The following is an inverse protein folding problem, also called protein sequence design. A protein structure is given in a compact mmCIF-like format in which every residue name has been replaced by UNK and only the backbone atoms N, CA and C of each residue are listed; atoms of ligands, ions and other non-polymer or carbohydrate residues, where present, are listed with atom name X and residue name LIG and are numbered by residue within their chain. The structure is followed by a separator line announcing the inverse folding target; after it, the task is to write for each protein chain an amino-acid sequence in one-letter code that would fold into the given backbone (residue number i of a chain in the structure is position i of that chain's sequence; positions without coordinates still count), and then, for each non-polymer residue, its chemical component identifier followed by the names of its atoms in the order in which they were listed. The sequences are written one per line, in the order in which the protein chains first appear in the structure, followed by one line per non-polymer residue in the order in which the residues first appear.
data_IF_958623412144
#
_entry.id   IF_958623412144
#
_cell.length_a   1.000
_cell.length_b   1.000
_cell.length_c   1.000
_cell.angle_alpha   90.00
_cell.angle_beta   90.00
_cell.angle_gamma   90.00
#
_symmetry.space_group_name_H-M   'P 1'
#
loop_
_entity.id
_entity.type
_entity.pdbx_description
1 polymer ?
#
# COMPACT_ATOMS: atom_id res chain seq x y z
N UNK A 1 -17.57 -0.74 22.14
CA UNK A 1 -17.05 -0.05 22.55
C UNK A 1 -15.95 -0.47 23.78
N UNK A 2 -16.62 -1.49 24.98
CA UNK A 2 -15.60 -2.07 26.06
C UNK A 2 -14.96 -3.48 25.62
N UNK A 3 -15.62 -4.09 24.80
CA UNK A 3 -14.57 -4.99 24.36
C UNK A 3 -13.31 -4.83 23.21
N UNK A 4 -13.45 -3.60 22.92
CA UNK A 4 -12.16 -3.06 21.16
C UNK A 4 -10.61 -2.52 23.01
N UNK A 5 -11.76 -2.04 24.04
CA UNK A 5 -10.38 -1.54 25.19
C UNK A 5 -10.12 -2.22 25.61
N UNK A 6 -10.58 -3.57 26.32
CA UNK A 6 -10.27 -4.57 26.88
C UNK A 6 -8.99 -5.32 25.98
N UNK A 7 -8.81 -5.74 24.64
CA UNK A 7 -7.86 -6.19 23.80
C UNK A 7 -6.77 -5.28 23.59
N UNK A 8 -7.01 -4.15 23.29
CA UNK A 8 -5.83 -3.10 23.62
C UNK A 8 -5.26 -2.76 24.84
N UNK A 9 -5.73 -3.15 26.30
CA UNK A 9 -4.90 -3.28 27.66
C UNK A 9 -4.18 -4.62 27.33
N UNK A 10 -4.44 -5.34 27.05
CA UNK A 10 -3.77 -7.00 27.13
C UNK A 10 -2.39 -6.82 25.86
N UNK A 11 -2.67 -6.30 24.88
CA UNK A 11 -1.42 -5.73 23.77
C UNK A 11 -0.63 -4.92 24.27
N UNK A 12 -1.51 -3.95 25.16
CA UNK A 12 -0.25 -3.20 25.87
C UNK A 12 0.37 -3.56 27.08
N UNK A 13 -0.37 -4.37 27.66
CA UNK A 13 0.63 -5.14 28.66
C UNK A 13 2.09 -5.95 28.28
N UNK A 14 1.34 -6.88 26.49
CA UNK A 14 2.82 -7.84 26.37
C UNK A 14 3.66 -6.68 25.73
N UNK A 15 3.11 -5.79 25.08
CA UNK A 15 4.15 -4.28 25.05
C UNK A 15 4.97 -3.67 26.09
N UNK A 16 4.61 -3.63 27.14
CA UNK A 16 5.25 -2.72 28.32
C UNK A 16 6.09 -4.26 28.95
N UNK A 17 5.36 -5.30 28.86
CA UNK A 17 6.13 -6.23 29.55
C UNK A 17 7.56 -6.78 28.72
N UNK A 18 7.37 -6.46 26.94
CA UNK A 18 8.74 -6.52 26.24
C UNK A 18 9.48 -5.15 26.72
N UNK A 19 9.01 -3.76 27.11
CA UNK A 19 9.82 -2.65 27.24
C UNK A 19 10.36 -2.67 28.69
N UNK A 20 10.05 -3.70 29.52
CA UNK A 20 10.65 -3.64 30.92
C UNK A 20 11.84 -4.50 30.72
N UNK A 21 12.12 -5.29 29.76
CA UNK A 21 13.34 -6.28 29.72
C UNK A 21 14.34 -5.38 28.61
N UNK A 22 13.75 -4.29 27.84
CA UNK A 22 14.31 -3.76 27.43
C UNK A 22 15.42 -3.39 28.05
N UNK A 23 16.79 -2.36 27.41
CA UNK A 23 17.94 -1.51 28.43
C UNK A 23 17.42 -0.09 28.71
N UNK A 24 16.60 0.22 27.51
CA UNK A 24 15.99 1.76 27.50
C UNK A 24 14.25 2.27 28.57
N UNK A 25 13.62 0.87 28.82
CA UNK A 25 12.32 0.93 29.07
C UNK A 25 11.39 1.69 28.81
N UNK A 26 11.47 1.89 27.02
CA UNK A 26 10.56 2.11 26.38
C UNK A 26 9.87 1.11 25.42
N UNK A 27 8.73 1.69 25.27
CA UNK A 27 7.62 0.57 24.48
C UNK A 27 8.16 1.03 23.11
N UNK A 28 8.28 0.23 22.16
CA UNK A 28 8.92 0.76 20.46
C UNK A 28 7.45 1.27 19.68
N UNK A 29 8.32 2.70 18.87
CA UNK A 29 6.90 2.65 17.87
C UNK A 29 5.81 2.11 16.86
N UNK A 30 6.55 1.07 16.82
CA UNK A 30 5.94 -0.31 16.10
C UNK A 30 4.66 -0.32 16.47
N UNK A 31 5.08 -1.25 18.29
CA UNK A 31 3.71 -1.29 19.17
C UNK A 31 2.60 -0.48 19.24
N UNK A 32 3.08 0.78 19.31
CA UNK A 32 2.94 2.46 19.81
C UNK A 32 1.80 2.35 18.23
N UNK A 33 2.46 2.27 17.19
CA UNK A 33 1.46 2.31 15.89
C UNK A 33 0.08 1.57 15.45
N UNK A 34 0.85 -0.25 15.84
CA UNK A 34 -0.15 -1.35 15.87
C UNK A 34 -1.60 -0.48 17.03
N UNK A 35 -0.98 -0.28 18.25
CA UNK A 35 -2.12 0.19 18.96
C UNK A 35 -3.18 1.05 18.89
N UNK A 36 -2.63 1.66 18.47
CA UNK A 36 -3.60 3.36 17.45
C UNK A 36 -4.13 3.22 16.12
N UNK A 37 -3.37 2.02 15.21
CA UNK A 37 -3.50 1.77 14.09
C UNK A 37 -4.64 0.61 13.89
N UNK A 38 -4.23 -0.15 14.23
CA UNK A 38 -5.09 -1.53 14.56
C UNK A 38 -6.36 -1.61 15.55
N UNK A 39 -6.23 -1.27 16.51
CA UNK A 39 -6.93 -1.50 17.95
C UNK A 39 -7.57 -0.01 18.18
N UNK A 40 -7.46 1.16 17.34
CA UNK A 40 -7.57 2.43 17.93
C UNK A 40 -7.51 3.26 19.22
N UNK A 41 -6.58 2.82 19.68
CA UNK A 41 -5.82 3.14 21.28
C UNK A 41 -5.00 4.58 20.57
N UNK A 42 -5.45 5.53 21.43
CA UNK A 42 -5.02 6.66 21.53
C UNK A 42 -3.43 6.54 21.89
N UNK A 43 -2.72 7.11 20.86
CA UNK A 43 -1.03 7.21 21.75
C UNK A 43 -1.17 8.13 23.06
N UNK A 44 -2.19 9.32 23.43
CA UNK A 44 -2.13 9.55 24.57
C UNK A 44 -2.19 8.88 25.77
N UNK A 45 -3.27 7.70 25.16
CA UNK A 45 -3.45 6.56 26.37
C UNK A 45 -2.21 5.37 26.73
N UNK A 46 -1.56 5.21 25.98
CA UNK A 46 -0.55 4.53 25.71
C UNK A 46 0.77 5.42 26.07
N UNK A 47 0.40 6.29 25.88
CA UNK A 47 1.39 7.46 26.95
C UNK A 47 1.60 7.37 28.22
N UNK A 48 0.19 7.62 28.69
CA UNK A 48 -0.24 7.67 30.04
C UNK A 48 -0.23 6.09 30.75
N UNK A 49 -0.31 5.54 30.48
CA UNK A 49 -0.45 3.98 30.91
C UNK A 49 1.33 3.90 30.74
N UNK A 50 1.81 4.03 30.08
CA UNK A 50 3.25 3.90 29.92
C UNK A 50 4.69 4.03 31.40
N UNK A 51 3.63 5.99 31.26
CA UNK A 51 4.19 6.29 32.41
C UNK A 51 3.82 5.90 34.01
N UNK A 52 2.61 5.27 34.05
CA UNK A 52 2.35 4.64 35.56
C UNK A 52 3.24 3.59 35.57
N UNK A 53 3.64 3.03 34.73
CA UNK A 53 4.83 1.28 34.74
C UNK A 53 5.86 2.14 34.59
N UNK A 54 6.25 3.33 34.83
CA UNK A 54 7.24 4.19 34.53
C UNK A 54 8.54 3.37 33.07
N UNK A 55 7.55 3.69 32.24
CA UNK A 55 8.02 3.09 30.85
C UNK A 55 7.92 4.47 30.06
N UNK A 56 8.54 4.92 28.86
CA UNK A 56 8.67 5.77 28.34
C UNK A 56 8.00 4.69 27.08
N UNK A 57 7.68 5.54 25.86
CA UNK A 57 6.83 5.78 24.43
C UNK A 57 8.15 6.49 23.38
N UNK A 58 8.35 5.02 22.57
CA UNK A 58 9.09 5.66 21.46
C UNK A 58 8.28 6.74 20.03
N UNK A 59 8.06 8.11 20.20
CA UNK A 59 7.31 8.62 19.86
C UNK A 59 7.41 9.58 19.08
N UNK A 60 8.81 9.05 18.30
CA UNK A 60 9.83 9.57 17.06
C UNK A 60 9.59 8.52 15.92
N UNK A 61 9.71 7.72 15.78
CA UNK A 61 9.11 6.54 15.23
C UNK A 61 7.71 6.11 15.44
N UNK A 62 6.95 6.21 15.99
CA UNK A 62 5.22 6.31 15.64
C UNK A 62 5.07 7.34 14.73
N UNK A 63 5.69 8.71 14.89
CA UNK A 63 5.72 9.60 14.07
C UNK A 63 5.41 9.52 12.48
N UNK A 64 6.93 8.46 12.70
CA UNK A 64 7.48 8.38 10.96
C UNK A 64 6.48 7.71 10.61
N UNK A 65 6.13 6.47 11.37
CA UNK A 65 4.62 5.67 10.57
C UNK A 65 3.76 6.26 10.20
N UNK A 66 3.43 6.99 11.09
CA UNK A 66 2.31 7.89 11.49
C UNK A 66 1.97 8.16 9.46
N UNK A 67 3.06 9.36 9.45
CA UNK A 67 3.67 9.97 7.73
C UNK A 67 3.22 8.98 6.57
N UNK A 68 4.44 7.79 6.89
CA UNK A 68 4.31 6.61 5.92
C UNK A 68 2.65 6.15 5.77
N UNK A 69 2.09 6.35 6.63
CA UNK A 69 0.84 6.25 6.39
C UNK A 69 0.39 6.93 5.85
N UNK A 70 -0.21 8.13 6.20
CA UNK A 70 -0.30 9.68 5.63
C UNK A 70 0.04 9.52 4.52
N UNK A 71 1.15 9.19 3.48
CA UNK A 71 1.73 9.57 2.34
C UNK A 71 1.07 8.44 1.27
N UNK A 72 1.00 7.10 1.92
CA UNK A 72 -0.39 5.97 1.04
C UNK A 72 -0.99 6.72 1.15
N UNK A 73 -2.24 6.84 2.01
CA UNK A 73 -3.63 7.48 1.91
C UNK A 73 -3.65 8.91 0.91
N UNK A 74 -2.62 9.73 0.64
CA UNK A 74 -2.88 10.64 -0.43
C UNK A 74 -2.04 10.20 -1.34
N UNK A 75 -1.26 9.49 -1.73
CA UNK A 75 -0.67 8.60 -2.67
C UNK A 75 -2.63 7.45 -3.49
N UNK A 76 -3.29 7.40 -2.54
CA UNK A 76 -4.54 6.78 -3.25
C UNK A 76 -5.20 7.76 -3.60
N UNK A 77 -5.56 9.09 -2.66
CA UNK A 77 -5.93 10.60 -3.25
C UNK A 77 -5.91 11.31 -4.67
N UNK A 78 -4.87 11.01 -4.68
CA UNK A 78 -4.11 11.37 -6.45
C UNK A 78 -4.04 10.71 -7.38
N UNK A 79 -4.92 9.10 -6.71
CA UNK A 79 -5.19 8.19 -8.07
C UNK A 79 -6.71 8.51 -7.96
N UNK A 80 -7.67 8.96 -7.51
CA UNK A 80 -8.82 9.42 -7.37
C UNK A 80 -8.80 10.74 -8.48
N UNK A 81 -7.85 11.61 -8.18
CA UNK A 81 -8.14 12.63 -9.21
C UNK A 81 -7.58 12.68 -11.04
N UNK A 82 -6.49 12.08 -11.13
CA UNK A 82 -6.11 11.78 -12.12
C UNK A 82 -6.94 10.46 -13.11
N UNK A 83 -7.84 10.03 -12.41
CA UNK A 83 -8.71 8.81 -13.03
C UNK A 83 -9.12 9.26 -13.76
N UNK A 84 -9.81 10.80 -12.74
CA UNK A 84 -11.05 11.84 -12.74
C UNK A 84 -10.64 12.64 -14.26
N UNK A 85 -9.27 13.23 -13.91
CA UNK A 85 -8.92 13.99 -15.37
C UNK A 85 -8.48 13.13 -16.78
N UNK A 86 -8.44 11.62 -16.40
CA UNK A 86 -8.36 10.57 -18.12
C UNK A 86 -9.68 10.39 -18.75
N UNK A 87 -10.59 9.85 -17.57
CA UNK A 87 -12.05 9.44 -17.76
C UNK A 87 -12.19 9.33 -19.41
N UNK A 88 -11.88 10.70 -19.79
CA UNK A 88 -12.42 11.03 -21.65
C UNK A 88 -11.39 10.96 -22.40
N UNK A 89 -9.67 10.39 -22.16
CA UNK A 89 -8.41 10.28 -23.01
C UNK A 89 -8.48 8.92 -23.49
N UNK A 90 -8.26 8.62 -24.51
CA UNK A 90 -7.70 7.44 -25.34
C UNK A 90 -6.39 6.95 -24.50
N UNK A 91 -6.07 6.09 -23.67
CA UNK A 91 -4.96 5.40 -23.27
C UNK A 91 -4.44 4.48 -23.88
N UNK A 92 -3.34 3.98 -24.29
CA UNK A 92 -2.89 2.31 -24.74
C UNK A 92 -3.05 1.47 -23.67
N UNK A 93 -3.56 0.09 -24.61
CA UNK A 93 -3.58 -0.63 -23.31
C UNK A 93 -2.27 -1.51 -23.29
N UNK A 94 -2.71 -1.74 -22.12
CA UNK A 94 -1.43 -2.12 -21.42
C UNK A 94 -1.59 -3.88 -21.15
N UNK A 95 -0.50 -4.53 -21.79
CA UNK A 95 -0.37 -6.03 -21.41
C UNK A 95 0.00 -6.83 -20.51
N UNK A 96 -0.44 -6.96 -19.36
CA UNK A 96 -0.31 -7.14 -17.64
C UNK A 96 -0.17 -8.69 -17.70
N UNK A 97 -0.16 -9.40 -18.48
CA UNK A 97 -0.49 -10.99 -18.31
C UNK A 97 0.63 -11.38 -17.13
N UNK A 98 1.93 -10.78 -17.45
CA UNK A 98 3.26 -10.79 -16.75
C UNK A 98 2.94 -11.40 -15.92
N UNK A 99 2.27 -10.64 -14.70
CA UNK A 99 1.98 -10.19 -13.46
C UNK A 99 1.90 -11.55 -13.06
N UNK A 100 1.40 -12.88 -13.95
CA UNK A 100 1.05 -14.01 -12.71
C UNK A 100 2.43 -14.52 -12.76
N UNK A 101 3.63 -14.13 -13.59
CA UNK A 101 4.34 -15.07 -14.27
C UNK A 101 5.61 -14.79 -13.61
N UNK A 102 6.02 -13.17 -13.31
CA UNK A 102 7.60 -12.72 -12.95
C UNK A 102 7.19 -11.35 -12.47
N UNK A 103 8.33 -11.85 -11.42
CA UNK A 103 8.11 -10.34 -10.69
C UNK A 103 9.30 -9.11 -11.51
N UNK A 104 10.01 -9.55 -12.77
CA UNK A 104 10.91 -8.40 -13.13
C UNK A 104 10.14 -9.05 -14.88
N UNK A 105 10.09 -7.60 -15.93
CA UNK A 105 10.00 -7.98 -17.07
C UNK A 105 10.74 -6.24 -17.78
N UNK A 106 11.36 -6.89 -19.10
CA UNK A 106 11.54 -5.93 -19.87
C UNK A 106 10.50 -5.24 -20.92
N UNK A 107 9.81 -3.87 -20.92
CA UNK A 107 8.74 -3.27 -21.35
C UNK A 107 9.56 -1.64 -22.09
N UNK A 108 8.51 -1.36 -22.80
CA UNK A 108 8.53 -0.16 -22.72
C UNK A 108 7.75 1.22 -23.31
N UNK A 109 8.29 2.18 -22.83
CA UNK A 109 7.64 3.50 -22.18
C UNK A 109 7.02 3.74 -23.56
N UNK A 110 5.35 3.48 -22.78
CA UNK A 110 4.59 4.65 -24.42
C UNK A 110 4.04 5.43 -24.31
N UNK A 111 4.22 6.22 -23.05
CA UNK A 111 3.42 7.59 -22.51
C UNK A 111 3.45 8.28 -20.95
N UNK A 112 3.26 8.87 -20.59
CA UNK A 112 3.66 9.39 -19.66
C UNK A 112 2.52 10.49 -19.03
N UNK A 113 1.77 10.51 -17.76
CA UNK A 113 1.02 11.57 -17.06
C UNK A 113 1.27 11.79 -16.24
N UNK A 114 0.80 13.41 -16.52
CA UNK A 114 0.87 14.58 -15.54
C UNK A 114 0.07 15.01 -15.02
N UNK A 115 -0.54 16.31 -14.38
CA UNK A 115 -1.75 17.02 -13.97
C UNK A 115 -2.65 17.23 -15.57
N UNK A 116 -1.89 17.28 -16.17
CA UNK A 116 -2.09 18.00 -18.04
C UNK A 116 -2.64 17.04 -18.97
N UNK A 117 -2.17 16.08 -18.09
CA UNK A 117 -3.07 14.74 -19.11
C UNK A 117 -1.99 13.69 -19.55
N UNK A 118 -2.57 12.65 -20.42
CA UNK A 118 -1.27 11.88 -21.18
C UNK A 118 -0.63 12.27 -22.00
N UNK A 119 0.51 12.16 -22.02
CA UNK A 119 1.45 12.53 -22.81
C UNK A 119 2.48 11.18 -23.67
N UNK A 120 2.03 11.19 -25.10
CA UNK A 120 2.73 10.06 -25.77
C UNK A 120 4.48 10.48 -26.62
N UNK A 121 4.82 11.56 -26.22
CA UNK A 121 6.02 11.75 -26.48
C UNK A 121 6.62 12.88 -25.42
N UNK A 122 7.70 12.99 -25.52
CA UNK A 122 9.12 13.80 -24.64
C UNK A 122 10.07 12.83 -23.74
N UNK A 123 10.48 13.90 -22.79
CA UNK A 123 11.38 13.08 -22.12
C UNK A 123 10.67 13.61 -20.42
N UNK A 124 11.16 12.43 -19.37
CA UNK A 124 10.32 12.52 -18.20
C UNK A 124 11.96 13.00 -17.28
N UNK A 125 11.59 14.04 -16.77
CA UNK A 125 13.44 14.71 -16.13
C UNK A 125 13.01 14.15 -14.72
N UNK A 126 14.41 14.02 -14.13
CA UNK A 126 14.67 14.05 -12.56
C UNK A 126 13.94 14.76 -11.87
N UNK A 127 13.52 13.61 -10.51
CA UNK A 127 12.40 14.59 -9.67
C UNK A 127 11.12 14.95 -9.81
N UNK A 128 10.38 14.20 -11.71
CA UNK A 128 9.85 14.45 -11.77
C UNK A 128 8.28 13.41 -11.09
N UNK A 129 7.09 14.00 -10.55
CA UNK A 129 5.84 12.82 -9.90
C UNK A 129 4.99 12.63 -10.83
N UNK A 130 4.94 11.59 -11.71
CA UNK A 130 4.28 11.28 -12.92
C UNK A 130 3.58 9.92 -12.86
N UNK A 131 2.91 9.75 -13.71
CA UNK A 131 2.20 8.21 -14.12
C UNK A 131 2.72 7.79 -15.00
N UNK A 132 3.89 6.44 -15.51
CA UNK A 132 4.26 5.90 -16.50
C UNK A 132 3.35 5.05 -17.06
N UNK A 133 3.33 5.23 -18.20
CA UNK A 133 2.52 3.99 -19.04
C UNK A 133 3.45 3.23 -19.99
N UNK A 134 2.91 1.99 -19.62
CA UNK A 134 4.25 0.84 -20.38
C UNK A 134 3.09 0.26 -21.56
N UNK A 135 4.22 -0.47 -22.74
CA UNK A 135 3.26 -1.54 -23.11
C UNK A 135 2.77 -2.72 -22.84
N UNK A 136 3.73 -3.54 -21.18
CA UNK A 136 3.67 -4.54 -20.68
C UNK A 136 4.06 -4.15 -19.14
N UNK A 137 3.61 -5.08 -18.77
CA UNK A 137 4.05 -4.93 -17.08
C UNK A 137 3.45 -6.70 -16.51
N UNK A 138 4.30 -6.70 -15.33
CA UNK A 138 4.51 -7.43 -14.61
C UNK A 138 3.88 -6.57 -12.82
N UNK A 139 3.67 -5.32 -12.69
CA UNK A 139 2.77 -5.11 -11.51
C UNK A 139 1.52 -5.36 -11.36
N UNK A 140 0.63 -5.61 -10.16
CA UNK A 140 -0.55 -5.89 -10.62
C UNK A 140 -1.01 -4.57 -10.09
N UNK A 141 -2.03 -4.28 -10.75
CA UNK A 141 -2.20 -2.92 -10.66
C UNK A 141 -3.44 -2.72 -9.72
N UNK A 142 -4.03 -2.01 -8.97
CA UNK A 142 -5.35 -1.80 -7.56
C UNK A 142 -6.54 -2.54 -8.45
N UNK A 143 -7.05 -3.51 -7.35
CA UNK A 143 -8.24 -4.07 -8.15
C UNK A 143 -8.65 -4.90 -7.13
N UNK A 144 -10.28 -5.08 -6.23
CA UNK A 144 -10.41 -5.92 -6.01
C UNK A 144 -10.61 -5.89 -4.19
N UNK A 145 -9.73 -4.63 -3.74
CA UNK A 145 -9.82 -4.23 -2.15
C UNK A 145 -8.02 -4.17 -2.39
N UNK A 146 -7.79 -5.16 -2.88
CA UNK A 146 -5.96 -5.59 -3.16
C UNK A 146 -4.72 -3.87 -3.81
N UNK A 147 -4.33 -3.60 -2.68
CA UNK A 147 -3.59 -2.64 -3.48
C UNK A 147 -2.37 -2.57 -4.57
N UNK A 148 -1.98 -1.98 -5.25
CA UNK A 148 -1.30 -1.26 -6.53
C UNK A 148 -0.14 -2.47 -5.82
N UNK A 149 0.61 -2.78 -6.74
CA UNK A 149 2.12 -3.11 -6.58
C UNK A 149 2.86 -2.00 -7.12
N UNK A 150 4.04 -1.82 -5.67
CA UNK A 150 5.16 -0.54 -5.61
C UNK A 150 6.57 -1.71 -6.10
N UNK A 151 7.70 -0.86 -6.55
CA UNK A 151 8.71 -1.65 -7.29
C UNK A 151 9.66 -0.17 -7.80
N UNK A 152 10.60 -0.58 -8.90
CA UNK A 152 11.31 0.27 -9.45
C UNK A 152 10.98 0.19 -10.83
N UNK A 153 11.44 0.99 -12.11
CA UNK A 153 11.25 0.88 -13.22
C UNK A 153 12.81 1.80 -13.88
N UNK A 154 13.93 0.38 -14.41
CA UNK A 154 14.93 1.24 -14.61
C UNK A 154 15.60 0.82 -15.97
N UNK A 155 16.34 1.80 -16.25
CA UNK A 155 16.92 2.10 -17.72
C UNK A 155 18.54 2.30 -18.07
N UNK A 156 19.32 2.41 -18.81
CA UNK A 156 20.47 2.48 -19.00
C UNK A 156 20.48 3.87 -18.20
N UNK A 157 20.76 4.30 -17.02
CA UNK A 157 21.52 5.37 -16.20
C UNK A 157 20.16 6.20 -15.27
N UNK A 158 18.93 5.30 -15.48
CA UNK A 158 17.69 5.87 -15.17
C UNK A 158 17.04 5.23 -14.18
N UNK A 159 16.34 5.76 -13.09
CA UNK A 159 15.55 4.75 -11.95
C UNK A 159 14.57 5.79 -11.50
N UNK A 160 13.02 5.01 -11.66
CA UNK A 160 11.59 5.23 -11.41
C UNK A 160 11.39 4.68 -10.40
N UNK A 161 10.73 5.10 -9.11
CA UNK A 161 10.33 4.22 -7.92
C UNK A 161 8.94 4.69 -8.18
N UNK A 162 8.18 3.04 -8.15
CA UNK A 162 6.77 3.24 -8.14
C UNK A 162 6.06 3.15 -7.30
N UNK A 163 5.83 4.00 -6.62
CA UNK A 163 4.92 4.21 -5.42
C UNK A 163 3.52 3.88 -5.27
N UNK A 164 3.07 3.21 -6.29
CA UNK A 164 1.54 1.95 -6.55
C UNK A 164 1.58 2.42 -7.95
N UNK A 165 0.16 1.37 -8.29
CA UNK A 165 0.09 0.70 -9.79
C UNK A 165 -1.72 0.72 -9.81
N UNK A 166 -1.99 1.70 -10.72
CA UNK A 166 -3.58 1.94 -10.78
C UNK A 166 -4.34 1.55 -12.46
N UNK A 167 -5.17 0.91 -12.28
CA UNK A 167 -6.06 0.66 -14.05
C UNK A 167 -6.53 1.57 -14.22
N UNK A 168 -6.68 2.62 -15.62
CA UNK A 168 -7.99 3.32 -15.88
C UNK A 168 -7.98 2.48 -17.73
N UNK A 169 -9.16 1.78 -17.67
CA UNK A 169 -9.75 0.77 -18.78
C UNK A 169 -8.76 0.54 -18.84
N UNK A 170 -8.20 -0.06 -19.88
CA UNK A 170 -7.55 -1.21 -20.53
C UNK A 170 -6.10 -0.74 -19.91
N UNK A 171 -5.77 0.10 -19.51
CA UNK A 171 -4.22 1.27 -19.44
C UNK A 171 -3.75 0.86 -18.02
N UNK A 172 -2.44 -0.03 -17.94
CA UNK A 172 -1.90 0.33 -15.94
C UNK A 172 -1.08 1.34 -15.90
N UNK A 173 -1.12 2.48 -15.27
CA UNK A 173 -0.59 3.55 -14.84
C UNK A 173 0.41 3.52 -13.59
N UNK A 174 1.59 3.52 -13.88
CA UNK A 174 2.30 3.24 -12.80
C UNK A 174 2.98 4.58 -12.12
N UNK A 175 2.45 4.80 -10.75
CA UNK A 175 3.10 6.44 -10.28
C UNK A 175 3.60 6.21 -9.38
N UNK A 176 4.44 7.09 -9.72
CA UNK A 176 5.95 7.78 -8.76
C UNK A 176 6.62 8.51 -9.14
N UNK A 177 8.00 8.52 -8.72
CA UNK A 177 9.02 9.60 -9.15
C UNK A 177 9.99 9.09 -9.79
N UNK A 178 10.77 9.73 -10.31
CA UNK A 178 12.40 10.04 -11.27
C UNK A 178 13.24 9.73 -10.19
N UNK A 179 14.05 8.67 -9.48
CA UNK A 179 14.75 9.23 -8.96
C UNK A 179 16.10 9.10 -8.74
N UNK A 180 16.31 8.90 -10.30
CA UNK A 180 18.01 9.07 -11.01
C UNK A 180 17.61 9.00 -12.58
N UNK A 181 18.05 9.85 -13.33
CA UNK A 181 18.36 9.97 -14.44
C UNK A 181 17.01 10.53 -15.29
N UNK A 182 17.29 9.86 -16.36
CA UNK A 182 15.59 10.46 -16.99
C UNK A 182 15.29 9.30 -18.06
N UNK A 183 14.10 9.37 -18.12
CA UNK A 183 13.17 8.73 -19.06
C UNK A 183 12.74 9.22 -20.23
N UNK A 184 12.72 8.56 -21.43
CA UNK A 184 12.10 9.21 -22.47
C UNK A 184 10.85 8.08 -23.12
N UNK A 185 10.00 8.79 -23.86
CA UNK A 185 9.04 8.01 -24.72
C UNK A 185 9.37 7.23 -25.89
N UNK A 186 9.12 5.34 -25.62
CA UNK A 186 9.61 4.81 -26.40
C UNK A 186 10.70 4.12 -26.21
N UNK A 187 11.46 4.50 -24.78
CA UNK A 187 12.70 3.38 -24.36
C UNK A 187 12.31 2.24 -23.81
N UNK A 188 13.40 1.19 -24.07
CA UNK A 188 13.51 -0.09 -23.50
C UNK A 188 13.59 -0.08 -21.94
N UNK A 189 12.74 0.15 -21.19
CA UNK A 189 13.36 -0.69 -19.88
C UNK A 189 13.00 -1.63 -19.16
N UNK A 190 13.30 -1.75 -17.96
CA UNK A 190 13.35 -3.48 -16.47
C UNK A 190 12.33 -2.78 -15.85
N UNK A 191 11.14 -3.54 -15.70
CA UNK A 191 10.10 -3.31 -14.83
C UNK A 191 10.54 -4.02 -13.53
N UNK A 192 10.76 -4.16 -12.39
CA UNK A 192 10.67 -5.00 -11.11
C UNK A 192 9.65 -4.48 -10.14
N UNK A 193 9.12 -5.39 -9.74
CA UNK A 193 7.89 -5.64 -8.51
C UNK A 193 8.78 -5.65 -7.18
N UNK A 194 8.61 -5.08 -6.08
CA UNK A 194 8.81 -5.26 -5.07
C UNK A 194 8.49 -6.42 -4.53
N UNK A 195 9.50 -7.17 -3.45
CA UNK A 195 9.31 -7.91 -2.59
C UNK A 195 8.17 -8.17 -1.51
N UNK A 196 7.83 -6.85 -1.15
CA UNK A 196 6.75 -6.56 -0.32
C UNK A 196 5.19 -7.15 -0.83
N UNK A 197 4.73 -7.09 -2.79
CA UNK A 197 4.14 -8.37 -3.47
C UNK A 197 3.94 -9.35 -2.43
N UNK A 198 4.67 -10.01 -1.65
CA UNK A 198 4.67 -11.62 -0.87
C UNK A 198 3.65 -11.54 0.54
N UNK A 199 4.07 -10.45 0.83
CA UNK A 199 3.26 -10.16 1.98
C UNK A 199 1.90 -9.56 1.61
N UNK A 200 1.27 -8.81 0.81
CA UNK A 200 0.05 -8.56 -0.46
C UNK A 200 -0.32 -10.15 -0.64
N UNK A 201 -0.04 -10.56 -1.55
CA UNK A 201 -0.63 -12.13 -1.55
C UNK A 201 -0.67 -12.64 -0.62
N UNK A 202 -0.42 -12.83 0.55
CA UNK A 202 -0.51 -13.60 1.83
C UNK A 202 -1.89 -13.08 1.97
N UNK A 203 -1.82 -11.77 2.04
CA UNK A 203 -3.32 -11.65 2.97
C UNK A 203 -3.86 -11.87 2.28
N UNK A 204 -3.94 -11.40 0.58
CA UNK A 204 -5.30 -11.87 -0.34
C UNK A 204 -5.76 -13.45 -0.04
N UNK A 205 -4.47 -13.99 0.30
CA UNK A 205 -5.25 -15.71 0.52
C UNK A 205 -5.62 -15.74 1.79
N UNK A 206 -5.15 -14.96 2.95
CA UNK A 206 -5.60 -14.64 4.23
C UNK A 206 -7.26 -14.18 4.46
N UNK A 207 -7.62 -13.04 3.04
CA UNK A 207 -9.32 -12.53 2.72
C UNK A 207 -10.15 -13.71 2.13
N UNK A 208 -9.89 -15.14 1.68
CA UNK A 208 -10.09 -15.96 1.13
C UNK A 208 -10.40 -16.98 2.33
N UNK A 209 -9.35 -17.51 2.90
CA UNK A 209 -9.67 -18.18 4.11
C UNK A 209 -10.40 -17.44 5.19
N UNK A 210 -10.39 -16.39 5.54
CA UNK A 210 -11.50 -16.05 6.24
C UNK A 210 -12.61 -15.86 6.17
N UNK A 211 -13.40 -15.75 4.32
CA UNK A 211 -14.29 -15.45 4.02
C UNK A 211 -15.17 -17.56 3.96
N UNK A 212 -14.41 -18.10 3.88
CA UNK A 212 -14.56 -19.55 3.96
C UNK A 212 -14.81 -19.73 5.27
N UNK A 213 -14.03 -19.73 6.36
CA UNK A 213 -14.24 -20.01 8.04
C UNK A 213 -15.18 -19.14 8.15
N UNK A 214 -15.76 -17.45 7.86
CA UNK A 214 -17.08 -16.92 8.41
C UNK A 214 -18.18 -17.93 7.73
N UNK A 215 -17.57 -18.47 6.48
CA UNK A 215 -19.39 -19.43 5.76
C UNK A 215 -19.44 -20.43 6.77
N UNK A 216 -18.58 -21.13 7.48
CA UNK A 216 -18.40 -22.28 7.90
C UNK A 216 -18.85 -22.36 9.41
N UNK A 217 -18.70 -20.94 9.73
CA UNK A 217 -18.50 -20.34 11.34
C UNK A 217 -20.41 -19.93 11.58
N UNK A 218 -20.51 -19.23 10.25
CA UNK A 218 -22.16 -18.40 10.90
C UNK A 218 -22.60 -18.76 9.66
N UNK A 219 -22.31 -19.53 8.97
CA UNK A 219 -23.30 -19.89 7.42
C UNK A 219 -23.26 -19.11 6.06
N UNK A 220 -24.30 -19.33 5.19
CA UNK A 220 -23.72 -19.54 3.71
C UNK A 220 -24.46 -17.75 3.70
N UNK A 221 -25.21 -17.25 4.59
CA UNK A 221 -25.86 -15.93 4.56
C UNK A 221 -24.52 -14.55 4.57
N UNK A 222 -23.59 -14.98 4.96
CA UNK A 222 -22.37 -14.31 5.37
C UNK A 222 -22.06 -13.11 3.85
N UNK A 223 -21.97 -12.56 3.21
CA UNK A 223 -21.85 -12.00 2.67
C UNK A 223 -21.08 -10.93 2.58
N UNK A 224 -19.51 -10.38 1.69
CA UNK A 224 -18.72 -9.53 1.77
C UNK A 224 -18.85 -8.23 1.30
N UNK A 225 -18.84 -7.02 2.04
CA UNK A 225 -19.49 -5.53 1.69
C UNK A 225 -18.10 -5.22 1.18
N UNK A 226 -17.00 -5.11 1.77
CA UNK A 226 -15.54 -4.59 1.48
C UNK A 226 -14.34 -4.95 1.86
N UNK A 227 -13.16 -5.17 1.31
CA UNK A 227 -12.03 -5.67 1.83
C UNK A 227 -11.12 -4.84 0.88
N UNK A 228 -9.98 -4.42 1.89
CA UNK A 228 -8.59 -3.92 2.21
C UNK A 228 -7.70 -5.31 1.93
N UNK A 229 -6.41 -5.09 1.00
CA UNK A 229 -6.12 -6.34 0.81
C UNK A 229 -4.12 -5.44 0.97
N UNK A 230 -3.64 -5.08 2.26
CA UNK A 230 -2.15 -3.91 1.57
C UNK A 230 -1.27 -4.82 2.39
N UNK A 231 -0.19 -4.13 2.70
CA UNK A 231 1.05 -4.74 3.22
C UNK A 231 1.29 -4.87 4.30
N UNK A 232 0.66 -4.52 5.29
CA UNK A 232 1.15 -5.06 6.85
C UNK A 232 -0.52 -5.38 7.22
N UNK A 233 -1.92 -5.35 6.84
CA UNK A 233 -2.91 -5.84 7.32
C UNK A 233 -4.35 -6.02 5.62
N UNK A 234 -4.86 -6.83 6.39
CA UNK A 234 -6.03 -7.17 5.53
C UNK A 234 -7.21 -6.24 6.05
N UNK A 235 -8.19 -5.87 5.60
CA UNK A 235 -9.89 -5.89 6.64
C UNK A 235 -11.09 -6.60 5.60
N UNK A 236 -11.85 -6.87 6.43
CA UNK A 236 -12.55 -8.08 5.81
C UNK A 236 -14.28 -7.46 6.12
N UNK A 237 -15.05 -6.40 5.12
CA UNK A 237 -16.31 -6.22 5.92
C UNK A 237 -17.41 -6.88 5.47
N UNK A 238 -18.07 -7.60 6.28
CA UNK A 238 -18.97 -8.76 6.12
C UNK A 238 -20.53 -7.97 6.46
N UNK A 239 -21.41 -8.84 6.37
CA UNK A 239 -22.98 -8.59 6.85
C UNK A 239 -23.45 -9.95 7.61
N UNK A 240 -23.14 -9.43 9.08
CA UNK A 240 -23.63 -10.79 9.95
C UNK A 240 -25.53 -9.78 10.70
N UNK A 241 -26.60 -10.58 11.13
CA UNK A 241 -27.45 -9.80 11.85
C UNK A 241 -27.10 -10.11 13.57
N UNK A 242 -26.99 -9.22 14.25
CA UNK A 242 -26.74 -9.31 15.87
C UNK A 242 -27.76 -10.67 16.35
#
# INVERSE_FOLDING_TARGET
FGRTLDRGIEIFTDAAGRAVKSKEATISGEDAFQLYDTYGFPLDLTQLMAQERGLKVDTEKFNELMEAQRQRARAAQKSDSLITALADTELPATEDMHKYHTDSCDSKILGWIEDGGFNDAGRIETDAEVGIVLDKTCFYAEAGGQVGDCGVIESDGGQFVVEGTTRIANCVVHRGKVTAGAFVVGQDIKACVSKDRNSIKKNHTATHLLQWALRQALGDSVAQQGSYVGLDYLRFDFTYPK
#
